data_IF_130324524090
#
_entry.id   IF_130324524090
#
_cell.length_a   1.000
_cell.length_b   1.000
_cell.length_c   1.000
_cell.angle_alpha   90.00
_cell.angle_beta   90.00
_cell.angle_gamma   90.00
#
_symmetry.space_group_name_H-M   'P 1'
#
loop_
_entity.id
_entity.type
_entity.pdbx_description
1 polymer ?
#
# COMPACT_ATOMS: atom_id res chain seq x y z
N UNK A 1 41.32 10.17 -51.97
CA UNK A 1 40.71 10.31 -53.90
C UNK A 1 39.39 9.58 -53.70
N UNK A 2 37.84 9.74 -53.95
CA UNK A 2 37.49 9.97 -55.06
C UNK A 2 37.23 8.54 -55.86
N UNK A 3 35.98 7.91 -55.85
CA UNK A 3 34.51 8.95 -56.17
C UNK A 3 33.64 7.87 -56.11
N UNK A 4 32.27 8.03 -55.53
CA UNK A 4 31.36 8.75 -55.74
C UNK A 4 30.48 8.55 -57.07
N UNK A 5 29.22 8.17 -57.22
CA UNK A 5 28.35 8.56 -58.26
C UNK A 5 27.71 6.52 -58.71
N UNK A 6 26.81 6.41 -59.49
CA UNK A 6 25.27 6.83 -59.46
C UNK A 6 24.51 6.26 -59.07
N UNK A 7 22.75 6.60 -59.26
CA UNK A 7 22.13 7.09 -59.62
C UNK A 7 21.39 6.31 -61.07
N UNK A 8 20.74 5.83 -61.93
CA UNK A 8 19.10 6.27 -61.11
C UNK A 8 18.30 5.54 -62.27
N UNK A 9 17.05 5.68 -61.96
CA UNK A 9 15.56 5.79 -61.60
C UNK A 9 14.46 5.26 -61.61
N UNK A 10 13.28 5.16 -61.42
CA UNK A 10 12.00 5.03 -61.94
C UNK A 10 10.60 5.81 -61.35
N UNK A 11 10.07 6.38 -62.16
CA UNK A 11 9.08 7.93 -61.35
C UNK A 11 7.30 7.20 -62.17
N UNK A 12 6.47 7.94 -61.92
CA UNK A 12 5.78 8.53 -60.97
C UNK A 12 4.11 8.57 -61.04
N UNK A 13 3.25 9.26 -60.26
CA UNK A 13 2.11 9.59 -60.56
C UNK A 13 1.10 10.07 -59.40
N UNK A 14 0.26 11.01 -60.14
CA UNK A 14 -0.35 12.59 -59.14
C UNK A 14 -1.40 12.64 -60.22
N UNK A 15 -2.53 13.03 -58.94
CA UNK A 15 -2.99 14.38 -59.36
C UNK A 15 -4.25 14.47 -58.39
N UNK A 16 -4.89 15.74 -58.31
CA UNK A 16 -5.06 17.03 -56.81
C UNK A 16 -5.98 17.86 -57.01
N UNK A 17 -6.32 18.23 -56.05
CA UNK A 17 -6.91 19.17 -55.80
C UNK A 17 -8.47 19.96 -55.77
N UNK A 18 -9.61 20.92 -55.97
CA UNK A 18 -8.82 22.13 -54.64
C UNK A 18 -10.12 21.98 -54.11
N UNK A 19 -10.61 23.06 -53.15
CA UNK A 19 -9.31 24.36 -52.54
C UNK A 19 -10.60 25.38 -52.77
N UNK A 20 -10.96 26.03 -51.64
CA UNK A 20 -11.41 27.59 -51.46
C UNK A 20 -11.48 28.20 -49.91
N UNK A 21 -11.00 29.28 -49.58
CA UNK A 21 -10.51 30.20 -48.68
C UNK A 21 -11.42 31.48 -48.37
N UNK A 22 -10.42 31.99 -47.38
CA UNK A 22 -10.75 33.48 -46.77
C UNK A 22 -11.63 33.29 -44.97
N UNK A 23 -11.17 34.10 -44.54
CA UNK A 23 -10.10 35.10 -44.23
C UNK A 23 -9.11 34.65 -42.65
N UNK A 24 -9.01 36.53 -42.09
CA UNK A 24 -7.97 36.59 -41.16
C UNK A 24 -8.24 37.57 -40.96
N UNK A 25 -8.60 38.16 -39.13
CA UNK A 25 -8.21 39.15 -38.52
C UNK A 25 -8.43 38.75 -36.66
N UNK A 26 -6.95 38.49 -36.24
CA UNK A 26 -6.27 39.04 -35.04
C UNK A 26 -7.12 40.47 -33.87
N UNK A 27 -6.58 40.33 -32.86
CA UNK A 27 -6.98 39.37 -31.69
C UNK A 27 -7.30 40.25 -30.63
N UNK A 28 -7.76 39.69 -29.21
CA UNK A 28 -7.39 40.02 -27.90
C UNK A 28 -8.42 39.27 -26.75
N UNK A 29 -7.55 38.81 -25.84
CA UNK A 29 -8.28 38.34 -24.35
C UNK A 29 -9.59 37.57 -24.49
N UNK A 30 -9.28 35.84 -23.83
CA UNK A 30 -8.51 36.37 -22.78
C UNK A 30 -8.26 34.10 -22.77
N UNK A 31 -7.23 33.55 -21.87
CA UNK A 31 -6.83 32.32 -21.86
C UNK A 31 -7.32 31.99 -20.79
N UNK A 32 -7.93 30.63 -20.39
CA UNK A 32 -7.69 29.80 -18.82
C UNK A 32 -7.99 28.31 -19.52
N UNK A 33 -6.94 27.60 -19.36
CA UNK A 33 -6.77 26.40 -19.48
C UNK A 33 -7.49 25.30 -18.83
N UNK A 34 -8.23 24.32 -19.05
CA UNK A 34 -8.46 23.01 -18.19
C UNK A 34 -8.91 21.79 -18.89
N UNK A 35 -8.09 20.41 -18.52
CA UNK A 35 -7.81 19.66 -19.46
C UNK A 35 -9.29 18.58 -19.11
N UNK A 36 -9.02 17.68 -20.47
CA UNK A 36 -10.39 16.76 -20.31
C UNK A 36 -10.08 15.25 -19.28
N UNK A 37 -10.66 15.77 -17.72
CA UNK A 37 -10.44 13.94 -17.31
C UNK A 37 -12.43 13.57 -16.76
N UNK A 38 -13.07 13.42 -18.13
CA UNK A 38 -14.21 12.84 -18.26
C UNK A 38 -14.56 11.68 -18.68
N UNK A 39 -13.50 10.46 -18.85
CA UNK A 39 -13.81 8.85 -19.17
C UNK A 39 -13.10 8.06 -17.98
N UNK A 40 -13.71 7.69 -16.61
CA UNK A 40 -13.56 5.90 -16.34
C UNK A 40 -14.12 6.04 -15.01
N UNK A 41 -15.54 5.62 -15.49
CA UNK A 41 -16.59 5.64 -14.55
C UNK A 41 -16.35 3.46 -14.37
N UNK A 42 -16.04 3.43 -13.52
CA UNK A 42 -15.67 2.16 -12.41
C UNK A 42 -17.08 1.34 -12.88
N UNK A 43 -16.95 0.00 -13.77
CA UNK A 43 -18.02 -0.77 -14.11
C UNK A 43 -19.11 -0.70 -13.18
N UNK A 44 -20.42 -0.89 -13.35
CA UNK A 44 -21.45 -1.13 -13.12
C UNK A 44 -22.40 -2.19 -12.30
N UNK A 45 -21.15 -3.13 -11.50
CA UNK A 45 -21.53 -3.83 -10.82
C UNK A 45 -23.19 -3.61 -9.93
N UNK A 46 -24.16 -4.42 -9.95
CA UNK A 46 -25.26 -3.93 -9.12
C UNK A 46 -24.62 -3.18 -7.97
N UNK A 47 -25.81 -2.70 -7.64
CA UNK A 47 -25.72 -1.80 -6.04
C UNK A 47 -26.07 -2.66 -5.07
N UNK A 48 -25.40 -3.12 -3.91
CA UNK A 48 -25.91 -3.79 -3.09
C UNK A 48 -26.68 -3.72 -2.60
N UNK A 49 -27.74 -4.01 -2.38
CA UNK A 49 -29.07 -3.41 -1.74
C UNK A 49 -28.91 -3.57 -0.20
N UNK A 50 -28.92 -2.38 0.45
CA UNK A 50 -28.65 -2.56 1.95
C UNK A 50 -30.06 -2.20 3.08
N UNK A 51 -29.65 -4.21 3.09
CA UNK A 51 -31.04 -5.26 3.43
C UNK A 51 -31.63 -4.29 4.66
N UNK A 52 -33.00 -3.78 5.11
CA UNK A 52 -33.12 -3.12 6.34
C UNK A 52 -33.23 -4.16 7.85
N UNK A 53 -33.09 -3.57 8.67
CA UNK A 53 -33.79 -4.93 9.48
C UNK A 53 -35.07 -4.99 9.95
N UNK A 54 -34.92 -6.24 9.69
CA UNK A 54 -36.41 -7.08 9.72
C UNK A 54 -37.32 -6.36 11.16
N UNK A 55 -38.80 -6.29 10.61
CA UNK A 55 -39.84 -5.35 11.40
C UNK A 55 -40.06 -7.07 12.25
N UNK A 56 -40.54 -6.26 13.73
CA UNK A 56 -40.61 -7.19 14.68
C UNK A 56 -41.50 -6.46 16.08
N UNK A 57 -41.62 -7.40 17.34
CA UNK A 57 -41.55 -6.87 18.31
C UNK A 57 -40.30 -7.22 19.59
N UNK A 58 -40.55 -6.58 20.48
CA UNK A 58 -39.62 -6.55 21.41
C UNK A 58 -39.78 -5.92 22.93
N UNK A 59 -39.13 -6.41 23.78
CA UNK A 59 -39.76 -6.42 25.03
C UNK A 59 -39.61 -4.79 25.77
N UNK A 60 -38.28 -4.44 25.45
CA UNK A 60 -38.28 -2.72 25.56
C UNK A 60 -37.59 -1.87 24.37
N UNK A 61 -37.31 -0.40 24.71
CA UNK A 61 -36.55 0.08 23.74
C UNK A 61 -35.08 -0.11 23.37
N UNK A 62 -34.70 -0.57 24.31
CA UNK A 62 -33.16 -0.20 24.64
C UNK A 62 -32.27 -1.79 23.12
N UNK A 63 -33.57 -3.11 23.43
CA UNK A 63 -32.96 -4.61 22.99
C UNK A 63 -33.51 -4.24 21.62
N UNK A 64 -35.02 -3.48 21.21
CA UNK A 64 -34.81 -2.87 20.01
C UNK A 64 -33.67 -2.38 19.26
N UNK A 65 -33.47 -0.78 19.86
CA UNK A 65 -32.31 0.03 19.66
C UNK A 65 -31.44 -0.96 19.56
N UNK A 66 -30.99 -1.93 20.37
CA UNK A 66 -29.71 -2.62 20.19
C UNK A 66 -29.50 -3.82 18.92
N UNK A 67 -30.37 -4.23 18.54
CA UNK A 67 -31.34 -4.72 17.51
C UNK A 67 -31.22 -4.21 16.19
N UNK A 68 -31.74 -3.27 15.83
CA UNK A 68 -31.41 -2.10 14.58
C UNK A 68 -29.72 -1.78 14.57
N UNK A 69 -29.22 -1.89 15.37
CA UNK A 69 -27.60 -1.11 15.43
C UNK A 69 -27.37 -2.38 15.19
N UNK A 70 -27.19 -3.49 15.57
CA UNK A 70 -26.41 -4.57 15.33
C UNK A 70 -26.87 -5.02 13.77
N UNK A 71 -27.83 -5.10 13.36
CA UNK A 71 -28.23 -5.86 12.15
C UNK A 71 -27.66 -4.07 11.27
N UNK A 72 -27.73 -3.02 11.72
CA UNK A 72 -27.13 -2.20 10.51
C UNK A 72 -25.38 -2.21 10.09
N UNK A 73 -25.16 -2.22 11.38
CA UNK A 73 -23.41 -2.60 11.28
C UNK A 73 -23.29 -3.94 11.04
N UNK A 74 -23.87 -5.01 11.04
CA UNK A 74 -23.66 -6.34 9.81
C UNK A 74 -24.05 -5.99 8.50
N UNK A 75 -24.73 -5.40 8.24
CA UNK A 75 -24.48 -4.89 6.19
C UNK A 75 -24.40 -3.85 6.00
N UNK A 76 -23.58 -3.30 7.28
CA UNK A 76 -22.84 -1.64 6.18
C UNK A 76 -23.25 -0.77 6.91
N UNK A 77 -24.09 -0.62 7.39
CA UNK A 77 -24.58 1.15 8.04
C UNK A 77 -24.56 1.33 9.28
N UNK A 78 -25.10 2.59 9.31
CA UNK A 78 -25.57 2.72 10.73
C UNK A 78 -26.84 3.63 10.70
N UNK A 79 -27.69 3.60 11.76
CA UNK A 79 -28.56 4.32 12.08
C UNK A 79 -28.57 5.22 13.26
N UNK A 80 -29.12 6.13 13.56
CA UNK A 80 -29.40 7.45 14.38
C UNK A 80 -31.09 7.15 14.80
N UNK A 81 -30.98 7.94 15.91
CA UNK A 81 -32.32 9.14 16.43
C UNK A 81 -32.57 10.25 15.61
N UNK A 82 -33.36 10.20 14.47
CA UNK A 82 -34.14 11.36 13.78
C UNK A 82 -34.79 12.10 14.80
N UNK A 83 -35.50 11.79 15.79
CA UNK A 83 -36.52 12.49 16.64
C UNK A 83 -37.04 11.18 17.87
N UNK A 84 -37.45 12.23 18.53
CA UNK A 84 -38.44 10.57 19.47
C UNK A 84 -39.60 11.93 20.33
N UNK A 85 -40.73 11.44 20.66
CA UNK A 85 -42.16 11.35 21.27
C UNK A 85 -42.41 10.79 22.54
N UNK A 86 -41.62 10.72 23.33
CA UNK A 86 -41.83 10.24 24.96
C UNK A 86 -43.40 10.97 25.65
N UNK A 87 -44.16 10.10 26.01
CA UNK A 87 -45.38 10.30 26.46
C UNK A 87 -44.42 11.12 27.87
N UNK A 88 -45.89 12.15 28.44
CA UNK A 88 -45.30 13.12 29.33
C UNK A 88 -46.35 13.64 30.35
N UNK A 89 -46.44 14.28 32.02
CA UNK A 89 -47.81 14.32 32.33
C UNK A 89 -48.46 15.36 31.76
N UNK A 90 -48.20 16.32 31.05
CA UNK A 90 -48.84 17.20 30.31
C UNK A 90 -49.63 16.61 28.77
N UNK A 91 -49.68 15.16 28.40
CA UNK A 91 -49.82 14.46 27.49
C UNK A 91 -50.19 13.06 27.49
N UNK A 92 -50.97 12.85 28.23
CA UNK A 92 -51.34 11.23 29.10
C UNK A 92 -51.51 10.80 27.70
N UNK A 93 -51.58 9.16 27.48
CA UNK A 93 -52.69 8.26 26.61
C UNK A 93 -51.46 8.40 25.19
N UNK A 94 -50.54 8.84 25.13
CA UNK A 94 -49.50 8.67 23.66
C UNK A 94 -49.03 7.27 23.98
N UNK A 95 -48.61 6.38 23.26
CA UNK A 95 -47.57 5.98 22.50
C UNK A 95 -46.45 6.11 22.33
N UNK A 96 -45.32 6.26 23.08
CA UNK A 96 -44.09 6.55 22.78
C UNK A 96 -43.53 6.04 21.80
N UNK A 97 -43.19 7.32 20.97
CA UNK A 97 -42.77 6.99 19.38
C UNK A 97 -40.83 7.34 19.12
N UNK A 98 -40.06 6.96 18.44
CA UNK A 98 -38.35 6.96 17.93
C UNK A 98 -38.02 6.77 16.43
N UNK A 99 -37.84 7.87 15.97
CA UNK A 99 -37.77 8.02 14.67
C UNK A 99 -36.64 7.93 14.11
N UNK A 100 -35.97 6.93 13.22
CA UNK A 100 -34.79 6.35 13.25
C UNK A 100 -34.34 6.37 11.48
N UNK A 101 -33.20 6.87 11.35
CA UNK A 101 -32.44 6.65 9.82
C UNK A 101 -31.09 6.99 9.61
N UNK A 102 -30.75 6.48 8.35
CA UNK A 102 -29.36 6.66 8.30
C UNK A 102 -28.39 7.54 8.95
N UNK A 103 -27.11 7.41 9.35
CA UNK A 103 -26.27 8.60 9.64
C UNK A 103 -26.19 9.62 8.39
N UNK A 104 -26.04 8.97 7.35
CA UNK A 104 -25.83 10.03 6.09
C UNK A 104 -27.13 10.43 6.02
N UNK A 105 -28.29 10.71 6.53
CA UNK A 105 -29.79 10.78 6.08
C UNK A 105 -29.77 12.30 6.53
N UNK A 106 -30.80 13.07 5.73
CA UNK A 106 -30.62 14.31 6.05
C UNK A 106 -29.52 15.42 5.38
N UNK A 107 -30.07 16.49 5.23
CA UNK A 107 -29.14 17.94 4.59
C UNK A 107 -28.31 18.86 5.59
N UNK A 108 -27.22 18.89 5.35
CA UNK A 108 -26.32 19.83 6.59
C UNK A 108 -26.61 21.18 6.84
N UNK A 109 -26.94 21.54 7.86
CA UNK A 109 -27.52 22.97 8.18
C UNK A 109 -26.47 23.79 8.77
N UNK A 110 -26.00 24.85 8.39
CA UNK A 110 -24.60 25.71 9.28
C UNK A 110 -25.54 27.17 9.79
N UNK A 111 -24.88 26.72 11.03
CA UNK A 111 -25.47 27.36 12.35
C UNK A 111 -24.52 28.37 12.40
N UNK A 112 -23.65 28.60 11.89
CA UNK A 112 -22.46 29.83 11.96
C UNK A 112 -22.46 30.80 10.93
N UNK A 113 -23.71 30.55 10.00
CA UNK A 113 -23.65 32.09 8.70
C UNK A 113 -22.72 31.38 7.35
N UNK A 114 -21.67 30.60 7.77
CA UNK A 114 -21.03 29.97 7.15
C UNK A 114 -21.33 29.37 5.88
N UNK A 115 -21.59 30.23 4.31
CA UNK A 115 -21.59 29.05 3.76
C UNK A 115 -20.55 28.17 2.79
N UNK A 116 -20.67 27.57 1.78
CA UNK A 116 -19.74 26.71 1.13
C UNK A 116 -18.95 27.72 0.25
N UNK A 117 -18.89 28.78 -0.03
CA UNK A 117 -18.17 29.58 -1.24
C UNK A 117 -17.01 30.42 -0.29
N UNK A 118 -17.98 30.63 1.60
CA UNK A 118 -17.24 31.70 2.35
C UNK A 118 -16.19 30.85 3.51
N UNK A 119 -16.46 29.57 2.96
CA UNK A 119 -15.34 28.64 3.63
C UNK A 119 -14.16 28.01 3.45
N UNK A 120 -12.93 28.50 4.64
CA UNK A 120 -11.62 27.90 4.21
C UNK A 120 -11.05 26.96 4.36
N UNK A 121 -11.86 25.93 4.80
CA UNK A 121 -11.93 24.44 5.01
C UNK A 121 -13.30 23.74 4.19
N UNK A 122 -13.19 22.59 3.11
CA UNK A 122 -13.84 21.91 2.97
C UNK A 122 -14.22 20.92 4.41
N UNK A 123 -15.43 20.49 4.23
CA UNK A 123 -15.72 19.58 5.54
C UNK A 123 -16.28 17.82 4.99
N UNK A 124 -15.31 17.63 6.28
CA UNK A 124 -15.81 16.10 5.60
C UNK A 124 -17.18 15.45 6.05
N UNK A 125 -18.02 15.99 5.56
CA UNK A 125 -20.10 15.76 6.05
C UNK A 125 -20.05 14.31 5.50
N UNK A 126 -20.67 13.41 6.06
CA UNK A 126 -21.13 12.51 5.56
C UNK A 126 -22.53 12.40 5.04
N UNK A 127 -23.78 13.32 5.26
CA UNK A 127 -25.17 13.65 5.01
C UNK A 127 -24.86 13.79 3.55
N UNK A 128 -25.46 13.28 2.58
CA UNK A 128 -26.33 13.18 1.47
C UNK A 128 -27.78 12.31 1.44
N UNK A 129 -28.45 13.16 2.19
CA UNK A 129 -29.77 13.21 2.52
C UNK A 129 -30.62 11.62 1.98
N UNK A 130 -30.13 10.75 2.44
CA UNK A 130 -30.20 9.20 2.30
C UNK A 130 -31.59 9.12 3.26
N UNK A 131 -32.76 8.57 2.07
CA UNK A 131 -33.85 8.80 2.20
C UNK A 131 -34.18 6.99 3.35
N UNK A 132 -33.70 6.54 3.62
CA UNK A 132 -34.25 5.19 4.86
C UNK A 132 -34.16 5.63 6.20
N UNK A 133 -35.20 5.20 6.61
CA UNK A 133 -36.50 5.69 7.60
C UNK A 133 -37.10 4.21 8.62
N UNK A 134 -36.83 4.37 9.77
CA UNK A 134 -37.69 3.27 10.78
C UNK A 134 -38.65 4.28 11.46
N UNK A 135 -39.63 3.45 12.30
CA UNK A 135 -39.97 3.97 13.50
C UNK A 135 -39.95 2.82 14.58
N UNK A 136 -39.96 3.11 15.73
CA UNK A 136 -39.94 2.62 16.78
C UNK A 136 -41.08 2.79 18.19
N UNK A 137 -42.07 1.74 17.99
CA UNK A 137 -43.26 2.71 18.45
C UNK A 137 -43.23 1.29 20.10
N UNK A 138 -43.50 2.08 20.94
CA UNK A 138 -43.21 1.57 22.65
C UNK A 138 -44.98 1.67 23.17
N UNK A 139 -45.48 0.70 23.60
CA UNK A 139 -46.33 0.54 24.57
C UNK A 139 -45.86 -0.26 25.64
N UNK A 140 -46.78 -0.47 26.76
CA UNK A 140 -46.31 -1.07 28.26
C UNK A 140 -46.01 -2.40 27.56
N UNK A 141 -44.86 -3.12 27.82
CA UNK A 141 -44.30 -4.47 27.90
C UNK A 141 -43.86 -4.85 26.26
N UNK A 142 -44.11 -3.72 25.58
CA UNK A 142 -44.20 -4.36 23.96
C UNK A 142 -43.57 -3.15 22.93
N UNK A 143 -42.07 -2.90 22.52
CA UNK A 143 -41.93 -2.07 21.54
C UNK A 143 -42.15 -2.62 19.95
N UNK A 144 -42.65 -1.95 19.02
CA UNK A 144 -42.53 -2.53 17.43
C UNK A 144 -42.02 -1.47 16.75
N UNK A 145 -41.33 -2.40 15.79
CA UNK A 145 -39.97 -1.86 14.84
C UNK A 145 -41.30 -1.75 13.45
N UNK A 146 -41.21 -0.81 12.58
CA UNK A 146 -41.51 -0.75 11.47
C UNK A 146 -40.67 0.38 10.14
N UNK A 147 -40.53 -0.26 9.08
CA UNK A 147 -39.68 0.41 8.06
C UNK A 147 -40.59 1.16 7.11
N UNK A 148 -40.00 2.85 7.63
CA UNK A 148 -41.15 3.51 6.75
C UNK A 148 -40.11 3.93 5.17
N UNK A 149 -39.19 3.94 5.10
CA UNK A 149 -38.69 3.47 3.64
C UNK A 149 -37.22 2.44 3.90
N UNK A 150 -37.18 1.25 3.19
CA UNK A 150 -35.78 0.21 3.28
C UNK A 150 -34.53 1.18 2.59
N UNK A 151 -34.78 2.25 1.77
CA UNK A 151 -33.82 2.44 0.35
C UNK A 151 -32.61 3.10 0.75
N UNK A 152 -31.73 2.63 0.39
CA UNK A 152 -30.30 3.87 0.56
C UNK A 152 -30.22 3.96 -0.52
N UNK A 153 -29.02 5.60 -0.85
CA UNK A 153 -28.73 6.20 -1.92
C UNK A 153 -27.11 6.18 -2.29
N UNK A 154 -26.73 5.02 -1.01
CA UNK A 154 -25.33 4.70 -1.16
C UNK A 154 -25.14 2.96 -0.91
N UNK A 155 -24.49 2.72 -1.09
CA UNK A 155 -23.19 1.47 -0.99
C UNK A 155 -23.00 1.22 0.59
N UNK A 156 -22.24 0.32 1.17
CA UNK A 156 -21.95 -0.12 2.52
C UNK A 156 -20.76 0.82 2.81
N UNK A 157 -20.69 1.16 4.10
CA UNK A 157 -19.96 1.66 4.93
C UNK A 157 -18.30 0.71 5.18
N UNK A 158 -17.31 0.88 3.66
CA UNK A 158 -16.07 0.31 3.62
C UNK A 158 -15.62 1.06 4.93
N UNK A 159 -15.28 0.70 6.14
CA UNK A 159 -14.28 1.34 6.94
C UNK A 159 -12.78 1.21 6.79
N UNK A 160 -12.33 2.03 6.13
CA UNK A 160 -11.03 2.70 5.61
C UNK A 160 -10.87 2.80 7.61
N UNK A 161 -9.72 2.33 7.43
CA UNK A 161 -9.15 2.48 9.36
C UNK A 161 -9.13 3.68 9.50
N UNK A 162 -9.81 3.64 10.90
CA UNK A 162 -9.61 4.93 11.38
C UNK A 162 -8.75 5.77 11.71
N UNK A 163 -8.18 6.50 10.86
CA UNK A 163 -6.43 7.40 11.62
C UNK A 163 -6.92 7.65 12.23
N UNK A 164 -5.98 6.89 13.34
CA UNK A 164 -5.24 7.53 14.54
C UNK A 164 -4.76 9.21 14.79
N UNK A 165 -5.23 9.66 15.78
CA UNK A 165 -5.31 11.26 15.35
C UNK A 165 -3.45 11.58 15.63
N UNK A 166 -3.36 12.68 14.37
CA UNK A 166 -2.21 12.47 13.86
C UNK A 166 -0.93 13.23 14.80
N UNK A 167 -0.21 11.69 15.44
CA UNK A 167 1.06 12.39 15.64
C UNK A 167 2.18 13.18 15.11
N UNK A 168 2.52 14.30 15.17
CA UNK A 168 3.27 15.16 14.19
C UNK A 168 4.09 14.48 14.18
N UNK A 169 4.70 13.10 13.44
CA UNK A 169 6.22 12.88 13.07
C UNK A 169 7.17 13.89 12.68
N UNK A 170 8.10 13.89 13.48
CA UNK A 170 9.13 14.86 13.20
C UNK A 170 10.20 14.80 11.58
N UNK A 171 10.54 15.99 11.65
CA UNK A 171 11.49 16.30 10.29
C UNK A 171 12.54 15.51 10.23
N UNK A 172 12.19 14.36 8.87
CA UNK A 172 13.34 13.42 9.58
C UNK A 172 12.83 12.06 9.96
N UNK A 173 11.82 11.75 10.46
CA UNK A 173 11.04 10.67 10.62
C UNK A 173 9.96 10.34 9.39
N UNK A 174 9.32 8.88 10.05
CA UNK A 174 8.52 7.66 8.94
C UNK A 174 7.51 7.90 10.00
N UNK A 175 6.38 7.77 9.78
CA UNK A 175 5.51 6.89 10.79
C UNK A 175 5.51 5.70 11.45
N UNK A 176 5.68 4.65 12.32
CA UNK A 176 6.04 3.75 12.24
C UNK A 176 5.86 3.44 13.99
N UNK A 177 5.26 2.32 13.97
CA UNK A 177 5.66 1.34 15.02
C UNK A 177 6.99 0.19 15.99
N UNK A 178 6.80 0.37 17.44
CA UNK A 178 6.72 0.93 18.38
C UNK A 178 6.95 3.02 18.39
N UNK A 179 7.50 3.05 17.57
CA UNK A 179 7.97 4.81 17.29
C UNK A 179 8.36 5.03 15.80
N UNK A 180 8.30 6.74 15.65
CA UNK A 180 8.50 7.17 14.91
C UNK A 180 10.01 6.71 14.12
N UNK A 181 10.27 6.33 12.74
CA UNK A 181 11.50 5.73 12.60
C UNK A 181 12.42 6.60 11.37
N UNK A 182 13.51 6.78 11.70
CA UNK A 182 14.80 6.48 12.97
C UNK A 182 14.40 7.59 13.97
N UNK A 183 14.68 6.48 14.74
CA UNK A 183 14.84 7.16 16.12
C UNK A 183 15.80 8.54 16.33
N UNK A 184 16.54 8.87 15.35
CA UNK A 184 17.59 10.01 15.75
C UNK A 184 16.62 11.09 14.54
N UNK A 185 15.91 10.55 13.61
CA UNK A 185 15.55 11.76 12.65
C UNK A 185 16.42 11.93 11.51
N UNK A 186 17.36 11.13 11.09
CA UNK A 186 18.10 11.11 10.16
C UNK A 186 17.75 10.48 8.98
N UNK A 187 16.39 10.74 8.70
CA UNK A 187 15.45 9.65 7.61
C UNK A 187 16.01 10.69 6.27
N UNK A 188 16.98 10.12 5.51
CA UNK A 188 17.41 10.97 4.40
C UNK A 188 18.31 10.02 2.96
N UNK A 189 18.73 10.91 2.03
CA UNK A 189 19.53 9.97 0.98
C UNK A 189 20.88 9.30 1.25
N UNK A 190 21.80 10.50 2.36
CA UNK A 190 22.87 10.08 2.88
C UNK A 190 23.11 9.12 3.87
N UNK A 191 21.98 8.60 4.95
CA UNK A 191 22.27 8.15 6.17
C UNK A 191 20.89 6.86 6.11
N UNK A 192 20.16 6.74 5.22
CA UNK A 192 18.97 5.52 4.81
C UNK A 192 19.11 4.64 3.30
N UNK A 193 19.29 3.72 3.53
CA UNK A 193 19.16 2.80 2.36
C UNK A 193 17.80 1.94 1.95
N UNK A 194 17.93 1.51 0.84
CA UNK A 194 16.87 0.12 0.57
C UNK A 194 17.35 -0.82 1.11
N UNK A 195 17.00 -1.97 1.08
CA UNK A 195 17.60 -3.13 0.47
C UNK A 195 16.46 -4.35 0.69
N UNK A 196 16.57 -4.72 -0.13
CA UNK A 196 15.75 -5.81 -1.60
C UNK A 196 15.84 -6.89 -1.32
N UNK A 197 15.34 -7.51 -0.65
CA UNK A 197 15.86 -9.17 0.01
C UNK A 197 15.18 -10.07 -0.84
N UNK A 198 16.10 -10.91 -1.66
CA UNK A 198 15.85 -12.38 -2.32
C UNK A 198 14.45 -12.24 -3.18
N UNK A 199 14.14 -11.33 -3.60
CA UNK A 199 13.19 -11.06 -4.88
C UNK A 199 13.59 -11.74 -5.87
N UNK A 200 13.97 -13.10 -6.08
CA UNK A 200 14.69 -14.36 -7.08
C UNK A 200 14.13 -14.93 -7.80
N UNK A 201 14.08 -15.52 -8.94
CA UNK A 201 13.45 -16.23 -9.84
C UNK A 201 13.25 -17.67 -9.02
N UNK A 202 14.01 -18.24 -8.29
CA UNK A 202 13.90 -19.26 -7.73
C UNK A 202 12.86 -19.03 -6.44
N UNK A 203 12.88 -18.10 -6.01
CA UNK A 203 11.93 -17.65 -4.90
C UNK A 203 10.87 -16.96 -5.43
N UNK A 204 10.36 -16.45 -6.34
CA UNK A 204 9.39 -15.70 -6.24
C UNK A 204 8.37 -16.38 -8.09
N UNK A 205 8.92 -17.48 -8.91
CA UNK A 205 8.02 -18.27 -10.05
C UNK A 205 7.78 -19.54 -9.48
N UNK A 206 6.87 -19.98 -9.72
CA UNK A 206 5.70 -21.06 -10.15
C UNK A 206 7.22 -22.45 -10.77
N UNK A 207 8.32 -21.66 -11.57
CA UNK A 207 8.91 -22.83 -11.90
C UNK A 207 10.32 -22.86 -11.06
N UNK A 208 10.62 -21.89 -10.14
CA UNK A 208 11.38 -21.77 -9.06
C UNK A 208 11.38 -22.88 -8.15
N UNK A 209 12.99 -22.80 -7.43
CA UNK A 209 13.07 -23.63 -6.04
C UNK A 209 12.08 -23.30 -4.88
N UNK A 210 11.48 -22.73 -4.44
CA UNK A 210 10.11 -22.17 -3.72
C UNK A 210 8.71 -23.45 -4.23
N UNK A 211 8.98 -23.27 -5.29
CA UNK A 211 7.52 -24.25 -5.87
C UNK A 211 8.38 -25.46 -6.02
N UNK A 212 8.98 -25.50 -6.34
CA UNK A 212 9.46 -27.05 -6.42
C UNK A 212 9.72 -27.66 -4.66
N UNK A 213 10.01 -27.21 -3.60
CA UNK A 213 10.00 -27.06 -2.39
C UNK A 213 8.40 -27.61 -1.90
N UNK A 214 7.64 -27.12 -2.94
CA UNK A 214 6.25 -27.45 -2.84
C UNK A 214 5.15 -26.61 -1.78
N UNK A 215 5.77 -25.26 -1.83
CA UNK A 215 4.90 -24.19 -1.12
C UNK A 215 4.47 -23.05 -2.63
N UNK A 216 3.50 -22.48 -2.29
CA UNK A 216 2.84 -21.19 -2.58
C UNK A 216 3.42 -20.13 -3.28
N UNK A 217 3.75 -19.44 -4.05
CA UNK A 217 4.76 -18.21 -4.79
C UNK A 217 3.41 -17.16 -4.75
N UNK A 218 1.95 -17.18 -4.64
CA UNK A 218 1.46 -16.52 -5.70
C UNK A 218 1.68 -15.43 -4.53
N UNK A 219 1.98 -14.96 -2.94
CA UNK A 219 1.80 -13.79 -2.37
C UNK A 219 3.18 -13.48 -2.20
N UNK A 220 4.17 -13.67 -2.80
CA UNK A 220 5.67 -13.37 -3.41
C UNK A 220 5.62 -12.53 -4.83
N UNK A 221 4.73 -13.40 -5.67
CA UNK A 221 4.42 -12.53 -7.06
C UNK A 221 3.66 -11.18 -6.83
N UNK A 222 2.80 -11.26 -5.71
CA UNK A 222 1.44 -10.26 -5.39
C UNK A 222 2.51 -9.26 -4.89
N UNK A 223 3.87 -9.39 -4.45
CA UNK A 223 4.87 -8.26 -3.54
C UNK A 223 5.64 -7.81 -4.51
N UNK A 224 5.70 -7.95 -5.60
CA UNK A 224 6.51 -7.30 -6.85
C UNK A 224 6.03 -6.32 -6.94
N UNK A 225 5.23 -5.77 -7.36
CA UNK A 225 4.41 -4.49 -7.87
C UNK A 225 4.37 -3.61 -6.78
N UNK A 226 4.74 -4.17 -5.80
CA UNK A 226 4.70 -2.97 -4.36
C UNK A 226 5.87 -2.40 -4.38
N UNK A 227 7.04 -3.62 -4.24
CA UNK A 227 8.62 -3.29 -4.15
C UNK A 227 8.92 -2.44 -4.87
N UNK A 228 8.12 -2.71 -6.39
CA UNK A 228 8.34 -1.78 -7.77
C UNK A 228 8.08 -0.29 -7.47
N UNK A 229 6.89 -0.25 -6.68
CA UNK A 229 6.42 1.38 -6.45
C UNK A 229 7.66 1.93 -6.00
N UNK A 230 8.04 0.93 -4.59
CA UNK A 230 8.60 1.75 -3.55
C UNK A 230 10.17 2.19 -4.01
N UNK A 231 10.76 1.10 -4.37
CA UNK A 231 11.65 0.85 -5.63
C UNK A 231 11.96 2.37 -6.36
N UNK A 232 11.39 2.61 -7.25
CA UNK A 232 10.99 3.88 -8.18
C UNK A 232 11.13 4.90 -7.02
N UNK A 233 9.93 4.98 -6.26
CA UNK A 233 10.57 6.26 -4.96
C UNK A 233 11.64 6.66 -4.55
N UNK A 234 12.72 5.33 -4.43
CA UNK A 234 13.68 5.55 -3.57
C UNK A 234 14.39 6.22 -4.52
N UNK A 235 14.75 5.56 -5.63
CA UNK A 235 15.48 5.98 -6.73
C UNK A 235 15.35 7.14 -7.62
N UNK A 236 14.02 7.69 -7.49
CA UNK A 236 13.36 9.18 -7.62
C UNK A 236 13.82 10.07 -6.46
N UNK A 237 14.28 9.62 -5.93
CA UNK A 237 14.40 10.57 -4.61
C UNK A 237 16.31 10.88 -4.06
N UNK A 238 17.08 9.30 -5.08
CA UNK A 238 18.47 9.60 -5.01
C UNK A 238 19.05 8.65 -3.72
N UNK A 239 18.00 7.79 -2.99
CA UNK A 239 18.54 7.10 -1.80
C UNK A 239 18.80 5.83 -2.48
N UNK A 240 20.15 5.41 -1.39
CA UNK A 240 20.85 4.39 -1.99
C UNK A 240 19.81 2.75 -2.11
N UNK A 241 20.15 1.87 -2.54
CA UNK A 241 19.60 0.55 -2.69
C UNK A 241 20.47 -0.43 -2.98
N UNK A 242 20.01 -1.29 -2.21
CA UNK A 242 20.99 -2.67 -2.46
C UNK A 242 19.88 -3.58 -2.21
N UNK A 243 20.15 -4.62 -2.71
CA UNK A 243 19.65 -5.93 -3.46
C UNK A 243 20.29 -7.16 -2.96
N UNK A 244 20.09 -8.59 -2.59
CA UNK A 244 20.32 -9.61 -1.70
C UNK A 244 19.95 -11.03 -2.95
N UNK A 245 20.93 -11.97 -3.42
CA UNK A 245 20.26 -13.08 -3.31
C UNK A 245 21.19 -14.02 -3.04
N UNK A 246 19.95 -15.07 -2.29
CA UNK A 246 20.88 -16.48 -2.07
C UNK A 246 21.09 -17.39 -3.02
N UNK A 247 22.59 -17.84 -2.69
CA UNK A 247 22.68 -18.86 -3.78
C UNK A 247 24.55 -18.86 -3.34
N UNK A 248 24.67 -20.26 -3.85
CA UNK A 248 26.13 -20.98 -3.70
C UNK A 248 26.84 -20.78 -5.03
N UNK A 249 27.97 -20.88 -5.02
CA UNK A 249 28.93 -21.11 -5.67
C UNK A 249 28.54 -22.18 -6.86
N UNK A 250 28.87 -22.28 -8.19
CA UNK A 250 28.57 -23.30 -8.96
C UNK A 250 29.49 -24.92 -8.42
N UNK A 251 30.52 -24.82 -7.75
CA UNK A 251 31.78 -25.89 -7.48
C UNK A 251 30.46 -26.38 -5.54
N UNK A 252 29.83 -25.55 -5.23
CA UNK A 252 29.32 -25.92 -4.44
C UNK A 252 30.15 -25.87 -3.11
N UNK A 253 31.05 -25.18 -2.81
CA UNK A 253 32.31 -24.46 -2.53
C UNK A 253 31.93 -23.79 -1.02
N UNK A 254 30.90 -22.76 -1.41
CA UNK A 254 29.89 -22.49 -0.37
C UNK A 254 28.58 -22.73 0.24
N UNK A 255 28.31 -24.43 0.30
CA UNK A 255 27.11 -24.84 0.93
C UNK A 255 27.46 -25.79 1.84
N UNK A 256 26.82 -25.89 3.01
CA UNK A 256 27.38 -26.58 4.10
C UNK A 256 26.29 -27.56 3.86
N UNK A 257 26.96 -29.29 4.77
CA UNK A 257 26.40 -30.12 4.46
C UNK A 257 25.02 -30.17 5.03
N UNK A 258 24.63 -29.31 6.10
CA UNK A 258 23.75 -29.36 6.89
C UNK A 258 22.38 -28.84 5.84
N UNK A 259 22.69 -28.18 5.27
CA UNK A 259 22.27 -27.13 4.03
C UNK A 259 21.68 -28.29 3.01
N UNK A 260 22.77 -28.82 2.33
CA UNK A 260 22.52 -29.69 1.37
C UNK A 260 21.57 -30.83 1.80
N UNK A 261 21.71 -31.50 2.97
CA UNK A 261 20.72 -32.53 3.77
C UNK A 261 19.30 -31.86 3.82
N UNK A 262 19.28 -30.74 4.19
CA UNK A 262 17.90 -29.73 4.69
C UNK A 262 17.30 -29.41 3.50
N UNK A 263 18.08 -28.90 2.42
CA UNK A 263 17.31 -28.55 0.91
C UNK A 263 16.81 -30.02 0.13
N UNK A 264 17.02 -31.39 0.11
CA UNK A 264 16.57 -32.65 -0.32
C UNK A 264 15.68 -33.07 0.84
N UNK A 265 15.53 -32.83 2.13
CA UNK A 265 14.28 -33.11 3.16
C UNK A 265 13.05 -32.92 2.32
N UNK A 266 12.58 -33.38 1.58
CA UNK A 266 10.96 -33.00 0.71
C UNK A 266 11.13 -34.28 -0.08
N UNK A 267 9.51 -34.81 -0.48
CA UNK A 267 9.43 -36.24 -0.83
C UNK A 267 9.77 -35.97 -2.13
N UNK A 268 10.85 -34.79 -3.18
CA UNK A 268 10.76 -35.22 -4.51
C UNK A 268 12.70 -35.57 -4.24
N UNK A 269 13.38 -35.66 -3.37
CA UNK A 269 14.84 -35.70 -2.45
C UNK A 269 15.58 -34.56 -3.59
N UNK A 270 14.49 -33.28 -4.10
CA UNK A 270 15.83 -32.49 -4.81
C UNK A 270 15.50 -31.05 -4.03
N UNK A 271 16.80 -30.85 -4.34
CA UNK A 271 17.40 -30.02 -3.44
C UNK A 271 18.29 -28.65 -3.70
N UNK A 272 19.11 -28.03 -3.20
CA UNK A 272 20.38 -26.80 -3.88
C UNK A 272 21.06 -27.68 -4.92
N UNK A 273 21.55 -27.50 -5.83
CA UNK A 273 21.95 -27.29 -7.07
C UNK A 273 21.64 -28.42 -7.92
N UNK A 274 20.57 -29.27 -7.43
CA UNK A 274 19.58 -29.66 -8.44
C UNK A 274 19.02 -29.25 -9.42
N UNK A 275 18.92 -29.57 -10.66
CA UNK A 275 18.56 -29.11 -11.38
C UNK A 275 16.84 -28.97 -11.91
N UNK A 276 16.45 -27.67 -12.15
CA UNK A 276 14.74 -27.36 -12.76
C UNK A 276 15.00 -26.61 -13.94
N UNK A 277 13.66 -25.93 -14.09
CA UNK A 277 13.39 -25.40 -15.72
C UNK A 277 14.48 -24.26 -15.24
N UNK A 278 14.80 -23.63 -14.48
CA UNK A 278 15.14 -22.62 -14.64
C UNK A 278 17.25 -22.55 -14.59
N UNK A 279 17.54 -23.48 -14.30
CA UNK A 279 18.85 -24.03 -14.19
C UNK A 279 19.24 -24.87 -13.10
N UNK A 280 20.03 -25.00 -12.20
CA UNK A 280 20.56 -25.24 -10.70
C UNK A 280 20.06 -24.46 -9.78
N UNK A 281 19.33 -24.90 -8.74
CA UNK A 281 18.56 -24.37 -7.79
C UNK A 281 19.67 -23.60 -6.67
N UNK A 282 19.33 -22.29 -6.72
CA UNK A 282 20.16 -21.42 -6.36
C UNK A 282 21.30 -21.28 -6.34
N UNK A 283 22.01 -21.94 -7.48
CA UNK A 283 23.29 -21.47 -7.94
C UNK A 283 23.20 -20.33 -8.39
N UNK A 284 24.70 -19.30 -8.16
CA UNK A 284 25.02 -18.18 -8.82
C UNK A 284 25.21 -18.51 -10.04
N UNK A 285 24.67 -17.82 -11.06
CA UNK A 285 25.03 -17.31 -12.28
C UNK A 285 24.15 -18.14 -12.96
N UNK A 286 23.28 -19.12 -12.43
CA UNK A 286 22.21 -19.83 -12.73
C UNK A 286 20.90 -18.61 -13.29
N UNK A 287 20.01 -19.26 -14.16
CA UNK A 287 18.56 -17.82 -14.54
C UNK A 287 17.86 -18.19 -13.11
N UNK A 288 17.44 -19.62 -12.41
CA UNK A 288 16.90 -19.15 -11.24
C UNK A 288 17.26 -18.46 -10.29
N UNK A 289 18.55 -18.58 -10.52
CA UNK A 289 19.20 -17.53 -8.90
C UNK A 289 19.44 -15.82 -9.22
N UNK A 290 18.91 -15.30 -10.29
CA UNK A 290 18.66 -13.84 -10.41
C UNK A 290 17.70 -13.24 -10.17
N UNK A 291 17.29 -12.04 -9.88
CA UNK A 291 16.82 -11.23 -9.72
C UNK A 291 15.66 -11.11 -10.58
N UNK A 292 14.40 -10.86 -10.31
CA UNK A 292 12.39 -10.82 -11.05
C UNK A 292 12.84 -9.74 -12.04
N UNK A 293 12.65 -9.90 -13.45
CA UNK A 293 12.32 -8.75 -14.19
C UNK A 293 12.24 -6.94 -13.85
N UNK A 294 11.05 -6.93 -13.29
CA UNK A 294 10.57 -6.36 -12.41
C UNK A 294 11.21 -5.19 -11.78
N UNK A 295 12.11 -6.16 -10.68
CA UNK A 295 12.36 -5.57 -9.61
C UNK A 295 13.96 -5.54 -10.09
N UNK A 296 14.70 -5.49 -11.44
CA UNK A 296 15.82 -5.53 -11.72
C UNK A 296 16.70 -4.46 -10.93
N UNK A 297 18.39 -4.88 -10.73
CA UNK A 297 19.08 -3.76 -10.23
C UNK A 297 19.65 -2.77 -11.25
N UNK A 298 19.22 -1.26 -10.92
CA UNK A 298 20.13 -0.48 -11.74
C UNK A 298 21.89 -0.46 -12.05
N UNK A 299 22.04 0.39 -12.59
CA UNK A 299 23.56 0.81 -12.33
C UNK A 299 24.28 1.44 -11.15
N UNK A 300 25.08 1.05 -10.18
CA UNK A 300 25.22 1.89 -9.03
C UNK A 300 24.69 1.50 -7.73
N UNK A 301 23.58 0.36 -8.22
CA UNK A 301 22.79 -0.44 -7.18
C UNK A 301 23.33 -1.75 -6.56
N UNK A 302 24.31 -2.25 -5.55
CA UNK A 302 25.31 -3.21 -5.37
C UNK A 302 24.04 -4.22 -5.10
N UNK A 303 24.98 -5.51 -5.45
CA UNK A 303 23.89 -6.72 -5.72
C UNK A 303 24.70 -7.64 -4.60
N UNK A 304 24.23 -8.53 -3.79
CA UNK A 304 24.64 -8.98 -2.46
C UNK A 304 24.63 -10.66 -2.48
N UNK A 305 25.16 -11.32 -3.35
CA UNK A 305 25.20 -12.80 -3.26
C UNK A 305 25.49 -13.52 -1.63
N UNK A 306 24.73 -13.66 -1.14
CA UNK A 306 24.64 -14.38 0.20
C UNK A 306 24.92 -15.99 0.03
N UNK A 307 25.92 -16.94 1.26
CA UNK A 307 25.55 -18.24 1.10
C UNK A 307 24.95 -18.92 1.75
N UNK A 308 24.04 -17.65 2.14
CA UNK A 308 23.08 -17.95 3.83
C UNK A 308 21.97 -17.08 3.89
N UNK A 309 20.97 -16.83 5.16
CA UNK A 309 19.67 -16.53 5.59
C UNK A 309 20.03 -14.84 5.58
N UNK A 310 20.91 -14.36 6.53
CA UNK A 310 21.36 -12.67 6.57
C UNK A 310 22.02 -12.28 5.58
N UNK A 311 21.97 -11.34 5.25
CA UNK A 311 22.66 -10.15 4.07
C UNK A 311 24.06 -9.63 4.60
N UNK A 312 24.06 -10.05 6.03
CA UNK A 312 25.77 -9.45 6.65
C UNK A 312 27.01 -10.71 6.74
N UNK A 313 26.27 -12.51 6.75
CA UNK A 313 26.87 -13.30 6.94
C UNK A 313 27.76 -13.68 5.84
N UNK A 314 29.42 -13.67 5.68
CA UNK A 314 30.31 -13.70 4.98
C UNK A 314 29.99 -13.13 3.26
N UNK A 315 29.80 -11.66 3.66
CA UNK A 315 29.70 -11.20 2.46
C UNK A 315 29.95 -9.11 2.60
N UNK A 316 30.54 -8.65 2.00
CA UNK A 316 30.85 -7.43 1.79
C UNK A 316 29.42 -6.42 2.47
N UNK A 317 28.60 -6.36 2.72
CA UNK A 317 27.30 -5.74 2.45
C UNK A 317 27.86 -4.34 3.89
N UNK A 318 28.30 -5.04 4.93
CA UNK A 318 28.63 -4.34 5.97
C UNK A 318 29.59 -3.11 5.62
N UNK A 319 30.96 -3.20 4.62
CA UNK A 319 32.25 -2.46 3.90
C UNK A 319 31.14 -1.45 3.07
N UNK A 320 29.80 -2.07 2.39
CA UNK A 320 29.45 -0.97 1.14
C UNK A 320 28.53 0.02 2.37
N UNK A 321 27.75 0.04 2.87
CA UNK A 321 26.78 0.40 3.77
C UNK A 321 28.09 1.38 4.74
N UNK A 322 28.76 0.64 5.55
CA UNK A 322 29.76 1.68 6.16
C UNK A 322 30.45 3.20 5.47
N UNK A 323 30.74 2.46 4.31
CA UNK A 323 31.30 3.12 3.06
C UNK A 323 30.25 4.28 2.55
N UNK A 324 29.59 3.75 2.60
CA UNK A 324 28.43 4.85 2.44
C UNK A 324 27.89 5.86 3.51
N UNK A 325 28.52 5.88 4.60
CA UNK A 325 27.57 6.28 5.79
C UNK A 325 26.05 5.80 5.84
N UNK A 326 25.67 4.67 5.60
CA UNK A 326 24.42 4.55 6.01
C UNK A 326 24.67 4.31 7.40
N UNK A 327 23.08 4.51 8.20
CA UNK A 327 23.04 4.23 9.63
C UNK A 327 21.50 3.41 9.70
N UNK A 328 20.76 3.82 8.64
CA UNK A 328 19.21 3.01 8.90
C UNK A 328 18.91 2.25 7.78
N UNK A 329 17.88 1.15 7.54
CA UNK A 329 18.22 0.42 7.08
C UNK A 329 16.38 0.10 6.63
N UNK A 330 15.64 0.58 5.62
CA UNK A 330 14.51 -0.51 5.37
C UNK A 330 14.88 -1.68 4.57
N UNK A 331 14.13 -2.33 5.14
CA UNK A 331 13.88 -4.22 4.60
C UNK A 331 12.61 -4.60 3.93
N UNK A 332 12.84 -5.24 3.02
CA UNK A 332 11.58 -5.48 1.86
C UNK A 332 11.97 -7.10 1.21
N UNK A 333 11.25 -7.21 0.89
CA UNK A 333 11.29 -8.89 0.38
C UNK A 333 11.07 -9.92 0.78
N UNK A 334 11.50 -11.38 1.20
CA UNK A 334 11.04 -12.71 1.10
C UNK A 334 12.52 -13.42 2.03
N UNK A 335 12.12 -13.98 2.62
CA UNK A 335 10.99 -14.21 3.80
C UNK A 335 11.07 -13.94 4.66
N UNK A 336 9.47 -12.98 5.19
CA UNK A 336 9.75 -12.45 6.44
C UNK A 336 10.27 -12.62 7.30
N UNK A 337 10.49 -14.24 8.00
CA UNK A 337 10.71 -15.01 8.70
C UNK A 337 11.78 -15.41 8.69
N UNK A 338 12.55 -15.54 7.41
CA UNK A 338 14.27 -16.39 7.13
C UNK A 338 14.76 -14.80 7.02
N UNK A 339 14.92 -14.54 5.31
CA UNK A 339 16.09 -13.86 5.35
C UNK A 339 15.75 -12.65 5.64
N UNK A 340 14.93 -12.18 6.02
CA UNK A 340 14.38 -10.62 6.32
C UNK A 340 14.90 -10.49 7.50
N UNK A 341 14.18 -11.55 8.28
CA UNK A 341 14.61 -10.85 10.09
C UNK A 341 15.96 -11.96 10.14
N UNK A 342 16.62 -12.47 9.25
CA UNK A 342 17.86 -12.73 10.11
C UNK A 342 18.92 -11.13 9.69
N UNK A 343 18.30 -10.64 8.10
CA UNK A 343 19.13 -9.41 7.63
C UNK A 343 18.81 -8.44 8.81
N UNK A 344 17.35 -8.45 9.35
CA UNK A 344 16.96 -7.63 10.27
C UNK A 344 18.04 -7.43 11.69
N UNK A 345 18.26 -8.81 12.47
CA UNK A 345 18.82 -8.86 13.34
C UNK A 345 20.21 -8.47 13.43
N UNK A 346 21.01 -8.94 12.29
CA UNK A 346 22.43 -8.61 12.02
C UNK A 346 22.87 -7.36 11.56
N UNK A 347 21.45 -6.66 11.12
CA UNK A 347 21.69 -4.99 11.28
C UNK A 347 21.60 -4.60 12.57
N UNK A 348 20.96 -4.71 13.40
CA UNK A 348 20.35 -4.49 14.65
C UNK A 348 21.72 -4.75 15.80
N UNK A 349 22.04 -5.82 15.72
CA UNK A 349 23.01 -6.37 16.30
C UNK A 349 24.54 -5.35 15.81
N UNK A 350 24.67 -4.83 14.76
CA UNK A 350 25.52 -3.83 14.11
C UNK A 350 25.36 -2.38 14.46
N UNK A 351 24.47 -1.78 14.78
CA UNK A 351 24.07 -0.84 15.46
C UNK A 351 23.45 -0.03 14.31
N UNK A 352 22.74 -0.45 13.09
CA UNK A 352 21.67 -0.17 12.08
C UNK A 352 20.51 0.05 12.77
N UNK A 353 19.65 1.40 12.77
CA UNK A 353 18.20 1.70 12.89
C UNK A 353 17.61 0.62 11.58
N UNK A 354 16.50 0.27 12.07
CA UNK A 354 16.01 -0.86 10.94
C UNK A 354 14.31 -0.79 10.78
N UNK A 355 13.73 -0.99 9.42
CA UNK A 355 12.58 -0.67 9.20
C UNK A 355 12.22 -1.73 8.41
N UNK A 356 11.37 -3.17 8.85
CA UNK A 356 10.43 -3.79 8.40
C UNK A 356 9.34 -2.99 7.83
N UNK A 357 8.84 -3.48 6.54
CA UNK A 357 7.68 -2.82 6.07
C UNK A 357 6.97 -3.99 6.09
N UNK A 358 6.04 -3.92 6.65
CA UNK A 358 4.77 -4.91 6.56
C UNK A 358 3.84 -5.56 5.57
N UNK A 359 3.65 -4.14 4.46
CA UNK A 359 3.61 -4.90 3.31
C UNK A 359 4.13 -4.55 2.00
N UNK A 360 5.38 -4.62 2.69
CA UNK A 360 6.68 -4.56 1.59
C UNK A 360 7.74 -5.88 1.98
N UNK A 361 6.88 -7.33 2.80
CA UNK A 361 7.46 -8.55 2.76
C UNK A 361 6.38 -9.56 2.91
N UNK A 362 6.99 -10.68 2.45
CA UNK A 362 6.22 -11.55 2.80
C UNK A 362 6.75 -13.01 3.26
N UNK A 363 5.97 -14.20 4.10
CA UNK A 363 7.00 -15.34 4.16
C UNK A 363 5.67 -16.31 3.58
N UNK A 364 6.59 -17.90 3.50
CA UNK A 364 5.36 -18.83 2.98
C UNK A 364 4.30 -19.25 3.71
N UNK A 365 4.47 -18.40 5.00
CA UNK A 365 3.41 -19.00 5.72
C UNK A 365 2.76 -17.73 6.84
N UNK A 366 1.56 -17.44 6.46
CA UNK A 366 1.35 -15.63 7.08
C UNK A 366 0.77 -15.77 8.40
N UNK A 367 1.12 -16.87 9.42
CA UNK A 367 1.62 -16.92 11.24
C UNK A 367 2.78 -16.49 11.27
N UNK A 368 3.99 -17.42 10.52
CA UNK A 368 5.16 -16.99 10.80
C UNK A 368 5.40 -15.11 10.14
N UNK A 369 4.92 -14.79 9.22
CA UNK A 369 5.05 -13.40 8.47
C UNK A 369 4.49 -12.41 9.99
N UNK A 370 3.43 -13.03 10.34
CA UNK A 370 3.14 -11.79 11.56
C UNK A 370 3.78 -12.08 12.83
N UNK A 371 4.23 -13.51 13.48
CA UNK A 371 4.94 -13.43 13.79
C UNK A 371 6.43 -12.85 14.08
N UNK A 372 7.47 -12.80 12.58
CA UNK A 372 8.69 -12.30 12.33
C UNK A 372 7.47 -10.49 12.82
N UNK A 373 7.00 -10.27 11.60
CA UNK A 373 6.66 -8.50 12.24
C UNK A 373 6.39 -8.08 13.69
N UNK A 374 5.42 -8.90 14.31
CA UNK A 374 5.33 -8.33 15.63
C UNK A 374 6.94 -8.67 16.58
N UNK A 375 7.65 -9.81 16.06
CA UNK A 375 9.18 -10.04 17.21
C UNK A 375 9.79 -8.31 16.69
N UNK A 376 9.65 -7.88 15.69
CA UNK A 376 10.55 -6.80 15.33
C UNK A 376 9.98 -5.53 16.83
N UNK A 377 8.63 -5.14 17.07
CA UNK A 377 7.69 -4.10 18.01
C UNK A 377 8.02 -4.67 19.41
N UNK A 378 8.88 -6.27 19.58
CA UNK A 378 8.89 -6.22 21.29
C UNK A 378 10.09 -5.40 22.07
N UNK A 379 9.36 -5.00 23.09
CA UNK A 379 10.89 -4.43 24.19
C UNK A 379 10.86 -2.63 23.82
N UNK A 380 10.01 -2.66 23.64
CA UNK A 380 9.86 -1.17 22.49
C UNK A 380 10.85 -0.70 21.29
N UNK A 381 10.72 -1.82 20.44
CA UNK A 381 11.50 -1.76 19.37
C UNK A 381 12.70 -2.74 19.18
N UNK A 382 12.74 -4.06 19.73
CA UNK A 382 14.09 -4.59 20.07
C UNK A 382 14.75 -4.59 18.55
N UNK A 383 14.26 -5.22 17.65
CA UNK A 383 14.89 -4.95 16.49
C UNK A 383 14.48 -3.87 15.14
N UNK A 384 14.67 -2.71 15.64
CA UNK A 384 14.04 -1.91 15.21
C UNK A 384 12.43 -1.39 15.08
N UNK A 385 11.84 -1.36 13.78
CA UNK A 385 10.26 -0.20 14.14
C UNK A 385 9.77 -1.28 12.97
N UNK A 386 8.14 -1.45 12.70
CA UNK A 386 8.13 -1.58 11.39
C UNK A 386 6.97 -0.45 10.69
N UNK A 387 6.66 -0.25 9.31
CA UNK A 387 5.47 0.68 8.53
C UNK A 387 5.01 -0.02 7.65
N UNK A 388 4.44 0.69 6.77
CA UNK A 388 4.07 0.54 5.25
C UNK A 388 4.71 1.22 4.16
N UNK A 389 4.37 0.73 2.83
CA UNK A 389 4.65 1.30 2.18
C UNK A 389 4.57 2.99 1.70
N UNK A 390 3.35 2.75 2.10
CA UNK A 390 1.88 4.04 1.93
C UNK A 390 3.08 5.06 2.97
N UNK A 391 2.88 5.25 4.04
CA UNK A 391 3.85 5.89 5.15
C UNK A 391 5.36 6.23 4.45
N UNK A 392 6.14 5.11 4.20
CA UNK A 392 7.24 5.72 3.64
C UNK A 392 7.03 6.10 2.30
N UNK A 393 6.58 5.57 1.20
CA UNK A 393 6.35 6.69 -0.17
C UNK A 393 6.02 7.68 0.15
N UNK A 394 5.13 8.62 1.12
CA UNK A 394 4.74 9.47 1.27
C UNK A 394 5.97 10.17 2.21
N UNK A 395 7.04 9.51 2.96
CA UNK A 395 8.06 10.33 3.66
C UNK A 395 8.96 10.72 2.54
N UNK A 396 9.29 9.60 1.33
CA UNK A 396 10.66 10.22 -0.02
C UNK A 396 9.52 11.31 -0.40
N UNK A 397 8.25 11.28 -0.87
CA UNK A 397 7.89 11.92 -1.66
C UNK A 397 8.01 13.66 -0.74
N UNK A 398 7.88 13.91 0.52
CA UNK A 398 8.43 14.78 1.32
C UNK A 398 9.14 15.38 1.42
N UNK A 399 10.38 14.29 1.63
CA UNK A 399 12.11 15.04 1.41
C UNK A 399 12.53 15.13 -0.11
N UNK A 400 11.97 15.00 -0.59
CA UNK A 400 11.99 15.09 -2.39
C UNK A 400 11.42 16.50 -2.73
N UNK A 401 10.22 16.96 -2.23
CA UNK A 401 9.52 17.76 -2.24
C UNK A 401 10.41 19.38 -1.74
N UNK A 402 10.83 18.56 -0.65
CA UNK A 402 11.48 19.90 0.18
C UNK A 402 12.98 20.14 0.06
N UNK A 403 13.93 19.46 -0.69
CA UNK A 403 15.05 19.45 -1.36
C UNK A 403 14.31 20.44 -2.82
N UNK A 404 13.46 20.22 -3.43
CA UNK A 404 13.15 20.95 -5.19
C UNK A 404 12.99 22.48 -4.60
N UNK A 405 12.40 22.86 -2.99
CA UNK A 405 11.62 24.22 -2.92
C UNK A 405 12.58 24.42 -1.93
N UNK A 406 14.21 24.14 -1.58
CA UNK A 406 15.32 24.78 -1.30
C UNK A 406 16.03 24.86 -2.48
N UNK A 407 16.38 24.28 -3.32
CA UNK A 407 17.33 24.71 -4.45
C UNK A 407 16.39 25.80 -5.75
N UNK A 408 15.40 25.88 -5.92
CA UNK A 408 14.38 26.93 -6.56
C UNK A 408 15.27 27.92 -7.01
N UNK A 409 14.96 28.54 -5.32
CA UNK A 409 15.80 29.94 -5.16
C UNK A 409 17.06 30.04 -5.50
N UNK A 410 17.74 29.22 -5.73
CA UNK A 410 19.40 29.23 -6.19
C UNK A 410 19.54 29.69 -7.87
N UNK A 411 18.42 28.56 -8.25
CA UNK A 411 18.05 28.72 -10.27
C UNK A 411 17.47 29.77 -10.61
N UNK A 412 17.40 30.60 -9.65
CA UNK A 412 16.60 32.24 -10.44
C UNK A 412 17.54 33.12 -10.41
N UNK A 413 18.91 33.00 -10.23
CA UNK A 413 19.87 34.06 -10.04
C UNK A 413 21.56 33.57 -10.44
N UNK A 414 20.89 32.91 -11.74
CA UNK A 414 22.17 32.26 -12.40
C UNK A 414 21.70 32.13 -13.85
#
# INVERSE_FOLDING_TARGET
MLSRNGANFWKEGQSAAPGHAVSMADPTDLNLDAPSDLQDIPDLSPVDDLVPPPEGTYPDKASLIASVHAHAKAHGYNVVVKSSSTPTEKKPGRTAKVWLRCDRGGQYRPRNGLTEETRKRKRTSRLMDCPFMLVAAGNPGIWTLTVLNPSHNHGAIVDKPRQTPHHRVKKGQVTAVPYDWPHDATFTPFTTALVVVDMQRDVCSQEGYMAYQGYDVTPAMALIPKIRRLLDAFRAAGFPVYHTREGHRPDLSTLSTRENFRSHNNPTATGIGSTGPLGRFLIRGEPGHDIVPDLYPLEGEPVIDKPGRGAFAHTDFELLLRNKGIKNLVVVGMTTDGAVASTLREGCDKGFDCLLLEDGAVALDHTLHLGACNSVKMEGGLLGATSRIDDLVHAVDNFKNLLVKKMAPQMMVS
#
